data_IF_857233935153
#
_entry.id   IF_857233935153
#
_cell.length_a   1.000
_cell.length_b   1.000
_cell.length_c   1.000
_cell.angle_alpha   90.00
_cell.angle_beta   90.00
_cell.angle_gamma   90.00
#
_symmetry.space_group_name_H-M   'P 1'
#
loop_
_entity.id
_entity.type
_entity.pdbx_description
1 polymer ?
#
# COMPACT_ATOMS: atom_id res chain seq x y z
N UNK A 1 26.92 9.30 -3.46
CA UNK A 1 27.26 9.22 -1.78
C UNK A 1 25.66 8.88 -1.74
N UNK A 2 24.67 7.82 -1.33
CA UNK A 2 23.29 7.60 -0.58
C UNK A 2 23.59 8.27 0.94
N UNK A 3 23.11 9.43 0.71
CA UNK A 3 22.94 9.87 2.37
C UNK A 3 22.22 9.05 2.81
N UNK A 4 23.14 9.03 4.32
CA UNK A 4 23.53 8.14 5.42
C UNK A 4 21.88 7.85 5.62
N UNK A 5 21.00 6.96 5.86
CA UNK A 5 19.84 6.73 6.36
C UNK A 5 19.32 7.01 7.87
N UNK A 6 18.86 7.73 8.23
CA UNK A 6 18.62 8.04 9.62
C UNK A 6 18.70 6.95 10.61
N UNK A 7 19.14 6.78 11.35
CA UNK A 7 18.98 5.21 12.34
C UNK A 7 17.53 5.60 13.35
N UNK A 8 17.34 6.57 13.44
CA UNK A 8 15.94 7.16 14.04
C UNK A 8 15.02 6.41 13.60
N UNK A 9 14.93 6.89 12.12
CA UNK A 9 13.58 6.86 11.40
C UNK A 9 14.01 5.10 11.27
N UNK A 10 14.95 4.46 10.94
CA UNK A 10 15.11 2.83 11.01
C UNK A 10 14.61 2.25 11.78
N UNK A 11 14.90 2.63 13.33
CA UNK A 11 14.41 1.69 14.44
C UNK A 11 12.69 2.18 14.35
N UNK A 12 12.16 3.20 14.18
CA UNK A 12 11.07 3.60 14.14
C UNK A 12 10.26 2.75 13.41
N UNK A 13 10.80 2.12 11.62
CA UNK A 13 10.19 1.47 10.54
C UNK A 13 10.50 0.24 11.32
N UNK A 14 11.27 -0.68 12.17
CA UNK A 14 11.73 -1.84 12.28
C UNK A 14 10.68 -1.75 13.61
N UNK A 15 9.94 -1.13 14.58
CA UNK A 15 8.80 -0.75 15.85
C UNK A 15 8.16 -0.98 14.76
N UNK A 16 7.28 -0.49 14.17
CA UNK A 16 6.10 -0.48 13.04
C UNK A 16 6.17 -2.02 12.51
N UNK A 17 7.34 -2.47 11.93
CA UNK A 17 6.95 -4.06 11.21
C UNK A 17 6.73 -4.60 11.98
N UNK A 18 7.36 -4.82 13.58
CA UNK A 18 7.25 -6.00 14.39
C UNK A 18 6.12 -5.95 14.86
N UNK A 19 5.65 -4.52 15.71
CA UNK A 19 4.47 -4.49 16.16
C UNK A 19 3.09 -4.76 14.63
N UNK A 20 3.43 -4.55 13.94
CA UNK A 20 2.16 -5.40 12.78
C UNK A 20 2.56 -6.49 12.60
N UNK A 21 3.82 -7.40 12.37
CA UNK A 21 3.59 -8.40 12.25
C UNK A 21 3.24 -9.51 13.97
N UNK A 22 3.13 -8.67 14.51
CA UNK A 22 3.11 -9.57 15.69
C UNK A 22 1.22 -8.95 16.38
N UNK A 23 0.28 -8.21 15.49
CA UNK A 23 -0.74 -7.89 15.55
C UNK A 23 -1.59 -8.46 14.52
N UNK A 24 -1.20 -8.40 13.18
CA UNK A 24 -1.55 -8.88 11.59
C UNK A 24 -2.38 -10.49 11.81
N UNK A 25 -3.29 -10.77 12.03
CA UNK A 25 -3.36 -12.10 11.58
C UNK A 25 -2.63 -13.08 10.55
N UNK A 26 -2.26 -13.94 11.49
CA UNK A 26 -1.08 -14.64 11.26
C UNK A 26 -0.70 -14.74 9.84
N UNK A 27 -0.09 -14.48 8.98
CA UNK A 27 0.55 -14.54 7.93
C UNK A 27 1.71 -14.89 7.42
N UNK A 28 2.09 -15.57 6.66
CA UNK A 28 3.57 -15.96 6.40
C UNK A 28 4.11 -14.83 5.85
N UNK A 29 5.48 -14.95 5.86
CA UNK A 29 5.70 -13.28 4.80
C UNK A 29 6.58 -12.83 5.81
N UNK A 30 7.36 -11.52 4.98
CA UNK A 30 7.99 -10.47 5.68
C UNK A 30 7.60 -9.68 5.26
N UNK A 31 6.98 -8.68 6.64
CA UNK A 31 6.50 -7.78 6.94
C UNK A 31 7.07 -6.34 5.67
N UNK A 32 6.41 -5.63 5.64
CA UNK A 32 6.83 -4.50 4.37
C UNK A 32 6.57 -3.26 4.48
N UNK A 33 6.59 -2.57 4.30
CA UNK A 33 5.46 -0.47 4.29
C UNK A 33 5.67 -0.34 2.67
N UNK A 34 4.81 -0.04 2.33
CA UNK A 34 4.42 0.76 1.21
C UNK A 34 4.10 1.83 1.71
N UNK A 35 4.80 3.18 1.20
CA UNK A 35 4.67 4.56 1.50
C UNK A 35 4.72 5.13 0.04
N UNK A 36 3.36 6.02 -0.15
CA UNK A 36 3.40 6.83 -1.06
C UNK A 36 3.53 8.46 -0.11
N UNK A 37 4.65 8.62 -0.88
CA UNK A 37 5.17 10.03 -0.16
C UNK A 37 5.56 11.32 -1.33
N UNK A 38 4.62 12.60 -0.72
CA UNK A 38 4.95 13.63 -1.96
C UNK A 38 6.23 14.07 -1.53
N UNK A 39 6.58 15.00 -2.74
CA UNK A 39 8.74 15.10 -2.54
C UNK A 39 8.49 16.48 -1.61
N UNK A 40 7.77 17.70 -1.54
CA UNK A 40 7.70 18.31 -0.70
C UNK A 40 5.83 18.36 -0.09
N UNK A 41 5.95 19.37 0.85
CA UNK A 41 4.89 19.54 1.41
C UNK A 41 4.20 18.24 2.40
N UNK A 42 2.77 18.35 2.54
CA UNK A 42 2.17 17.31 3.47
C UNK A 42 1.06 16.73 2.51
N UNK A 43 0.48 15.20 2.84
CA UNK A 43 -0.67 14.28 2.32
C UNK A 43 -1.51 13.36 3.47
N UNK A 44 -1.90 14.64 4.08
CA UNK A 44 -2.56 13.89 5.65
C UNK A 44 -3.51 14.29 5.79
N UNK A 45 -4.57 13.37 6.71
CA UNK A 45 -5.83 14.18 6.51
C UNK A 45 -6.62 15.75 7.15
N UNK A 46 -5.26 15.96 7.75
CA UNK A 46 -5.72 17.47 8.26
C UNK A 46 -5.63 18.44 6.92
N UNK A 47 -4.64 18.19 6.06
CA UNK A 47 -4.03 19.29 4.98
C UNK A 47 -5.13 18.63 3.27
N UNK A 48 -4.63 17.41 3.15
CA UNK A 48 -5.89 16.68 2.39
C UNK A 48 -7.08 15.77 2.73
N UNK A 49 -8.67 16.79 3.14
CA UNK A 49 -9.36 16.33 4.02
C UNK A 49 -9.80 15.39 2.87
N UNK A 50 -10.27 16.24 1.56
CA UNK A 50 -11.04 15.87 0.24
C UNK A 50 -10.71 14.33 0.35
N UNK A 51 -9.16 13.67 -0.08
CA UNK A 51 -8.88 13.37 -0.94
C UNK A 51 -8.85 11.83 0.41
N UNK A 52 -8.50 12.13 1.64
CA UNK A 52 -8.93 10.87 2.71
C UNK A 52 -10.34 10.71 2.74
N UNK A 53 -11.18 11.38 2.94
CA UNK A 53 -12.93 11.29 2.61
C UNK A 53 -12.98 10.44 1.68
N UNK A 54 -12.27 10.36 0.42
CA UNK A 54 -12.36 8.99 -0.55
C UNK A 54 -11.46 7.81 -0.14
N UNK A 55 -10.18 7.97 0.41
CA UNK A 55 -9.30 6.99 1.26
C UNK A 55 -10.79 6.06 2.15
N UNK A 56 -11.37 6.70 3.20
CA UNK A 56 -11.76 5.92 3.54
C UNK A 56 -13.37 5.47 3.26
N UNK A 57 -13.96 5.68 2.00
CA UNK A 57 -14.86 4.49 1.70
C UNK A 57 -14.17 3.89 0.41
N UNK A 58 -13.56 4.25 -0.24
CA UNK A 58 -12.64 3.39 -1.24
C UNK A 58 -11.72 2.35 -0.67
N UNK A 59 -10.57 3.15 -0.02
CA UNK A 59 -9.42 2.01 0.53
C UNK A 59 -10.13 1.16 1.42
N UNK A 60 -10.55 1.73 2.86
CA UNK A 60 -10.87 0.69 3.98
C UNK A 60 -11.53 -0.17 3.54
N UNK A 61 -12.62 -0.84 2.80
CA UNK A 61 -13.51 -1.40 2.97
C UNK A 61 -12.34 -2.47 1.59
N UNK A 62 -11.78 -2.46 1.57
CA UNK A 62 -10.88 -3.34 0.74
C UNK A 62 -9.13 -3.88 1.58
N UNK A 63 -9.31 -3.15 2.28
CA UNK A 63 -8.38 -3.66 3.42
C UNK A 63 -8.60 -5.16 3.90
N UNK A 64 -7.41 -5.70 4.22
CA UNK A 64 -8.05 -7.64 5.22
C UNK A 64 -6.77 -7.07 6.52
N UNK A 65 -7.11 -7.98 7.40
CA UNK A 65 -6.63 -8.01 8.52
C UNK A 65 -5.20 -7.94 8.36
N UNK A 66 -4.85 -8.26 7.04
CA UNK A 66 -3.14 -8.26 6.74
C UNK A 66 -3.19 -6.87 6.33
N UNK A 67 -3.44 -6.00 6.36
CA UNK A 67 -3.31 -4.38 5.81
C UNK A 67 -3.45 -3.42 6.92
N UNK A 68 -2.73 -2.47 7.43
CA UNK A 68 -2.30 -1.06 8.57
C UNK A 68 -2.25 -0.10 7.15
N UNK A 69 -3.60 0.84 7.20
CA UNK A 69 -3.44 1.80 7.04
C UNK A 69 -3.33 2.94 7.81
N UNK A 70 -1.76 3.42 7.48
CA UNK A 70 -1.27 4.48 8.66
C UNK A 70 -1.08 5.53 8.02
N UNK A 71 -1.83 6.88 8.72
CA UNK A 71 -1.98 8.21 8.45
C UNK A 71 -0.57 8.99 9.14
N UNK A 72 0.58 9.75 7.87
CA UNK A 72 1.72 10.70 8.49
C UNK A 72 1.16 11.39 7.57
N UNK A 73 2.04 12.84 8.26
CA UNK A 73 2.24 13.65 7.60
C UNK A 73 2.68 13.99 6.21
N UNK A 74 3.27 13.26 5.98
CA UNK A 74 4.50 12.83 4.54
C UNK A 74 3.72 12.12 3.92
N UNK A 75 2.33 11.53 3.80
CA UNK A 75 1.47 10.70 2.98
C UNK A 75 0.86 9.31 3.84
N UNK A 76 0.23 8.61 3.31
CA UNK A 76 -0.26 7.58 3.91
C UNK A 76 0.23 6.11 4.14
N UNK A 77 0.81 5.22 4.65
CA UNK A 77 1.53 4.12 4.53
C UNK A 77 0.81 3.19 5.16
N UNK A 78 0.93 2.30 3.89
CA UNK A 78 0.47 0.38 3.72
C UNK A 78 1.42 -0.07 4.52
N UNK A 79 1.22 -0.57 6.00
CA UNK A 79 1.93 -2.23 6.04
C UNK A 79 1.31 -3.47 5.64
N UNK A 80 2.23 -4.27 5.46
CA UNK A 80 1.57 -5.53 4.81
C UNK A 80 2.47 -6.66 5.16
N UNK A 81 2.23 -7.87 4.38
CA UNK A 81 3.31 -9.20 4.04
C UNK A 81 3.52 -9.40 2.43
N UNK A 82 4.95 -9.11 2.34
CA UNK A 82 5.12 -9.54 1.31
C UNK A 82 5.71 -11.37 1.17
N UNK A 83 4.94 -12.17 0.42
CA UNK A 83 5.52 -13.14 0.33
C UNK A 83 6.81 -13.61 -0.42
N UNK A 84 7.43 -14.58 -0.27
CA UNK A 84 8.03 -15.39 -1.31
C UNK A 84 8.29 -16.39 -1.85
N UNK A 85 7.95 -15.67 -3.36
CA UNK A 85 7.83 -17.22 -4.65
C UNK A 85 9.59 -16.94 -5.20
N UNK A 86 10.39 -18.03 -4.96
CA UNK A 86 11.45 -18.19 -5.93
C UNK A 86 12.64 -17.52 -5.34
N UNK A 87 12.67 -16.65 -4.50
CA UNK A 87 13.23 -15.83 -3.63
C UNK A 87 13.28 -14.54 -4.12
N UNK A 88 12.25 -13.94 -5.15
CA UNK A 88 11.66 -12.85 -5.15
C UNK A 88 10.51 -12.09 -3.97
N UNK A 89 10.88 -10.89 -3.65
CA UNK A 89 9.54 -10.67 -3.03
C UNK A 89 8.60 -10.18 -3.69
N UNK A 90 7.16 -10.47 -3.14
CA UNK A 90 6.13 -10.45 -3.90
C UNK A 90 4.88 -9.83 -3.20
N UNK A 91 3.75 -8.89 -4.23
CA UNK A 91 3.05 -8.41 -2.77
C UNK A 91 1.30 -8.71 -3.28
N UNK A 92 0.58 -8.61 -2.68
CA UNK A 92 -0.79 -8.84 -3.48
C UNK A 92 -1.35 -7.84 -3.83
N UNK A 93 -2.53 -8.56 -4.86
CA UNK A 93 -3.14 -7.28 -5.70
C UNK A 93 -3.88 -6.48 -4.62
N UNK A 94 -4.27 -6.68 -3.58
CA UNK A 94 -5.37 -5.67 -2.42
C UNK A 94 -3.94 -4.72 -2.20
N UNK A 95 -2.47 -4.63 -2.00
CA UNK A 95 -1.83 -3.88 -1.48
C UNK A 95 -1.55 -2.95 -3.15
N UNK A 96 -1.59 -3.32 -4.10
CA UNK A 96 -1.58 -2.83 -5.57
C UNK A 96 -2.63 -2.00 -6.19
N UNK A 97 -3.99 -2.82 -5.59
CA UNK A 97 -5.02 -1.93 -6.05
C UNK A 97 -5.64 -0.84 -5.16
N UNK A 98 -4.50 -0.82 -3.56
CA UNK A 98 -5.29 -0.27 -2.69
C UNK A 98 -3.77 1.14 -2.72
N UNK A 99 -2.86 0.65 -3.40
CA UNK A 99 -2.13 2.24 -4.09
C UNK A 99 -2.31 3.29 -4.92
N UNK A 100 -2.86 2.34 -6.28
CA UNK A 100 -3.85 2.98 -7.26
C UNK A 100 -4.70 3.93 -6.67
N UNK A 101 -5.52 3.65 -5.88
CA UNK A 101 -6.99 4.13 -5.29
C UNK A 101 -6.30 5.08 -4.41
N UNK A 102 -5.15 5.26 -3.60
CA UNK A 102 -4.97 6.33 -2.96
C UNK A 102 -4.22 7.31 -3.73
N UNK A 103 -3.70 7.02 -5.18
CA UNK A 103 -3.15 8.15 -5.50
C UNK A 103 -4.28 8.68 -6.35
N UNK A 104 -5.58 8.14 -6.83
CA UNK A 104 -6.80 8.78 -7.66
C UNK A 104 -7.33 9.37 -6.48
N UNK A 105 -7.19 9.26 -5.48
CA UNK A 105 -7.82 9.84 -4.24
C UNK A 105 -7.55 11.35 -4.05
N UNK A 106 -6.05 11.66 -4.06
CA UNK A 106 -5.17 12.45 -3.95
C UNK A 106 -5.49 13.59 -4.84
N UNK A 107 -5.67 12.87 -6.25
CA UNK A 107 -5.75 13.74 -7.90
C UNK A 107 -6.90 14.24 -7.73
N UNK A 108 -8.37 13.22 -7.09
CA UNK A 108 -9.64 13.68 -7.08
C UNK A 108 -9.74 14.67 -5.56
N UNK A 109 -9.32 14.32 -4.67
CA UNK A 109 -9.16 15.31 -3.18
C UNK A 109 -8.43 16.57 -4.10
N UNK A 110 -7.60 16.75 -4.98
CA UNK A 110 -7.22 18.57 -5.91
C UNK A 110 -8.11 19.23 -6.58
N UNK A 111 -8.96 18.01 -7.11
CA UNK A 111 -10.19 18.72 -8.12
C UNK A 111 -11.41 19.13 -6.95
N UNK A 112 -11.18 18.87 -5.33
CA UNK A 112 -12.25 19.39 -4.62
C UNK A 112 -11.54 20.79 -3.92
N UNK A 113 -10.34 20.72 -4.20
CA UNK A 113 -9.62 22.11 -3.18
C UNK A 113 -8.24 21.46 -2.23
N UNK A 114 -8.11 20.09 -2.07
CA UNK A 114 -6.66 19.49 -1.61
C UNK A 114 -5.64 20.70 -1.98
N UNK A 115 -4.48 21.00 -1.66
CA UNK A 115 -3.01 20.97 -2.33
C UNK A 115 -2.54 19.58 -2.98
N UNK A 116 -2.09 19.96 -4.36
CA UNK A 116 -1.07 18.89 -5.00
C UNK A 116 -0.40 19.27 -6.07
N UNK A 117 0.68 20.25 -5.29
CA UNK A 117 1.89 20.86 -6.17
C UNK A 117 3.18 19.65 -5.82
N UNK A 118 3.34 18.59 -5.01
CA UNK A 118 4.41 18.27 -5.23
C UNK A 118 4.29 16.61 -6.47
N UNK A 119 5.39 16.00 -6.57
CA UNK A 119 5.24 15.10 -7.19
C UNK A 119 5.31 13.71 -6.18
N UNK A 120 4.44 12.57 -6.45
CA UNK A 120 4.51 11.65 -5.51
C UNK A 120 5.03 10.44 -5.65
N UNK A 121 5.53 9.90 -4.81
CA UNK A 121 6.28 8.73 -4.93
C UNK A 121 6.04 7.35 -4.37
N UNK A 122 5.58 6.45 -4.86
CA UNK A 122 5.50 5.23 -4.13
C UNK A 122 6.85 4.58 -4.20
N UNK A 123 6.86 3.51 -2.66
CA UNK A 123 8.07 3.09 -2.47
C UNK A 123 7.18 1.64 -1.46
N UNK A 124 8.41 0.98 -1.86
CA UNK A 124 8.32 -0.51 -1.51
C UNK A 124 9.83 -0.80 -0.19
N UNK A 125 9.58 -0.61 1.05
CA UNK A 125 10.87 -0.55 2.34
C UNK A 125 10.94 -1.50 3.23
N UNK A 126 11.72 -2.24 3.76
CA UNK A 126 11.63 -3.13 4.63
C UNK A 126 13.13 -3.69 4.96
N UNK A 127 12.87 -4.81 6.14
CA UNK A 127 14.13 -5.23 6.22
C UNK A 127 14.06 -6.83 5.81
N UNK A 128 15.10 -7.44 5.31
CA UNK A 128 15.02 -9.00 4.57
C UNK A 128 15.33 -9.92 5.62
N UNK A 129 15.90 -11.32 5.60
CA UNK A 129 15.76 -12.26 6.25
C UNK A 129 16.56 -12.01 7.19
N UNK A 130 18.13 -11.15 6.95
CA UNK A 130 18.85 -10.80 7.29
C UNK A 130 19.35 -9.82 8.54
N UNK A 131 17.70 -9.31 8.18
CA UNK A 131 17.58 -7.97 8.37
C UNK A 131 18.36 -6.79 8.07
N UNK A 132 18.63 -6.61 6.68
CA UNK A 132 19.64 -5.70 5.64
C UNK A 132 18.23 -4.42 5.10
N UNK A 133 18.07 -3.43 5.38
CA UNK A 133 17.75 -2.66 4.88
C UNK A 133 17.33 -2.23 3.13
N UNK A 134 16.04 -2.56 3.13
CA UNK A 134 15.76 -2.05 1.57
C UNK A 134 15.06 -0.86 1.18
N UNK A 135 14.83 -0.41 0.28
CA UNK A 135 14.12 0.56 -0.13
C UNK A 135 13.75 0.68 -1.83
N UNK A 136 12.85 0.77 -2.65
CA UNK A 136 12.70 0.47 -3.80
C UNK A 136 11.59 1.28 -4.17
N UNK A 137 12.00 2.21 -5.19
CA UNK A 137 11.04 3.13 -5.68
C UNK A 137 10.44 2.76 -7.14
N UNK A 138 8.93 2.44 -6.80
CA UNK A 138 8.41 1.45 -7.53
C UNK A 138 7.06 1.85 -8.54
N UNK A 139 6.70 3.73 -8.41
CA UNK A 139 6.20 4.56 -8.75
C UNK A 139 6.40 5.78 -8.52
N UNK A 140 6.58 6.92 -9.84
CA UNK A 140 6.72 8.27 -9.59
C UNK A 140 5.48 8.75 -10.62
N UNK A 141 4.73 9.74 -10.40
CA UNK A 141 3.81 11.12 -10.89
C UNK A 141 4.11 12.27 -10.29
N UNK A 142 3.88 12.77 -11.52
CA UNK A 142 3.83 14.50 -11.42
C UNK A 142 2.39 14.81 -10.89
N UNK A 143 2.58 16.15 -10.31
CA UNK A 143 1.58 16.08 -9.69
C UNK A 143 -0.17 16.38 -10.24
N UNK A 144 -0.83 15.45 -9.40
CA UNK A 144 -2.25 15.48 -10.60
C UNK A 144 -2.15 14.13 -11.32
N UNK A 145 -0.91 13.71 -11.41
CA UNK A 145 -0.70 12.44 -12.30
C UNK A 145 -1.61 10.96 -11.56
N UNK A 146 -2.58 10.11 -12.06
CA UNK A 146 -2.99 9.31 -11.60
C UNK A 146 -2.28 7.67 -11.82
N UNK A 147 -2.44 7.01 -11.27
CA UNK A 147 -1.78 5.32 -11.35
C UNK A 147 -2.85 4.61 -11.10
N UNK A 148 -2.96 3.87 -12.70
CA UNK A 148 -3.53 2.53 -12.76
C UNK A 148 -2.76 1.42 -11.85
N UNK A 149 -3.46 0.42 -11.69
CA UNK A 149 -2.95 -0.71 -11.41
C UNK A 149 -2.01 -1.56 -11.58
N UNK A 150 -2.13 -1.31 -13.64
CA UNK A 150 -0.90 -1.84 -14.06
C UNK A 150 0.46 -0.92 -14.19
N UNK A 151 0.20 0.82 -14.04
CA UNK A 151 1.35 1.26 -13.87
C UNK A 151 2.33 0.82 -12.80
N UNK A 152 1.37 0.53 -11.32
CA UNK A 152 2.22 0.48 -9.90
C UNK A 152 2.63 -1.38 -10.20
N UNK A 153 1.79 -2.46 -11.00
CA UNK A 153 2.34 -3.52 -11.14
C UNK A 153 4.02 -3.86 -12.00
N UNK A 154 3.87 -2.37 -13.50
CA UNK A 154 5.03 -2.46 -14.01
C UNK A 154 5.88 -2.08 -13.01
N UNK A 155 5.93 -1.16 -12.52
CA UNK A 155 7.20 -0.29 -11.43
C UNK A 155 7.95 -1.28 -10.19
N UNK A 156 6.55 -2.15 -9.87
CA UNK A 156 7.21 -3.40 -8.85
C UNK A 156 7.88 -4.36 -9.70
N UNK A 157 7.50 -4.74 -10.79
CA UNK A 157 8.33 -5.76 -11.96
C UNK A 157 9.95 -5.15 -12.27
N UNK A 158 10.01 -4.22 -12.63
CA UNK A 158 10.90 -3.20 -12.68
C UNK A 158 12.06 -3.35 -11.67
N UNK A 159 11.24 -3.20 -10.30
CA UNK A 159 12.75 -3.56 -8.83
C UNK A 159 12.26 -5.03 -8.89
N UNK A 160 12.14 -5.66 -9.10
CA UNK A 160 12.15 -7.39 -9.42
C UNK A 160 11.24 -7.68 -8.05
N UNK A 161 9.98 -7.10 -8.17
CA UNK A 161 8.55 -7.43 -6.54
C UNK A 161 7.40 -8.35 -7.35
N UNK A 162 7.16 -9.28 -7.19
CA UNK A 162 6.53 -9.98 -7.93
C UNK A 162 4.47 -9.55 -7.86
N UNK A 163 3.80 -9.86 -8.27
CA UNK A 163 2.25 -9.68 -7.41
C UNK A 163 1.80 -11.28 -7.76
N UNK A 164 1.34 -11.44 -6.61
CA UNK A 164 -0.08 -12.73 -6.50
C UNK A 164 -1.04 -12.26 -6.14
N UNK A 165 -2.30 -12.86 -7.32
CA UNK A 165 -3.33 -12.54 -7.45
C UNK A 165 -4.17 -12.72 -6.32
N UNK A 166 -4.84 -12.17 -5.69
CA UNK A 166 -5.56 -12.81 -4.31
C UNK A 166 -6.73 -13.73 -4.76
N UNK A 167 -6.53 -14.71 -4.11
CA UNK A 167 -7.48 -16.14 -4.66
C UNK A 167 -8.90 -15.15 -4.42
N UNK A 168 -9.78 -15.76 -5.31
CA UNK A 168 -11.17 -15.05 -5.55
C UNK A 168 -11.67 -16.12 -4.19
N UNK A 169 -12.23 -15.89 -3.10
CA UNK A 169 -12.96 -16.60 -2.50
C UNK A 169 -14.01 -17.00 -3.02
N UNK A 170 -14.46 -17.85 -3.82
CA UNK A 170 -15.80 -18.35 -4.89
C UNK A 170 -16.49 -17.86 -3.53
N UNK A 171 -17.53 -16.84 -4.05
CA UNK A 171 -19.21 -16.80 -3.44
C UNK A 171 -19.65 -17.75 -3.07
N UNK A 172 -19.43 -18.24 -1.83
CA UNK A 172 -20.77 -18.83 -0.97
C UNK A 172 -22.07 -18.47 -2.09
N UNK A 173 -22.22 -19.69 -3.26
CA UNK A 173 -23.51 -19.63 -3.77
C UNK A 173 -24.08 -20.44 -2.42
N UNK A 174 -25.37 -19.62 -2.04
CA UNK A 174 -26.45 -19.79 -1.38
C UNK A 174 -27.29 -20.63 -2.82
N UNK A 175 -27.01 -21.98 -2.30
CA UNK A 175 -28.37 -22.73 -3.42
C UNK A 175 -29.65 -22.41 -2.55
N UNK A 176 -30.90 -22.01 -3.53
CA UNK A 176 -31.87 -21.87 -2.88
C UNK A 176 -32.45 -23.00 -2.61
N UNK A 177 -33.18 -23.35 -1.90
CA UNK A 177 -34.11 -24.54 -1.51
C UNK A 177 -34.83 -24.96 -2.30
N UNK A 178 -34.48 -25.96 -3.08
CA UNK A 178 -35.30 -26.86 -4.22
C UNK A 178 -37.35 -26.94 -3.66
N UNK A 179 -37.79 -26.31 -4.63
CA UNK A 179 -39.23 -25.98 -4.33
C UNK A 179 -39.70 -28.09 -4.59
N UNK A 180 -40.19 -28.41 -3.55
CA UNK A 180 -40.45 -29.82 -4.01
C UNK A 180 -42.10 -29.53 -4.43
N UNK A 181 -42.24 -29.46 -5.42
CA UNK A 181 -43.91 -29.72 -5.89
C UNK A 181 -44.34 -31.24 -5.54
N UNK A 182 -45.49 -31.07 -4.91
CA UNK A 182 -46.35 -31.80 -4.97
C UNK A 182 -47.61 -32.04 -5.52
#
# INVERSE_FOLDING_TARGET
MLAAVDPHWLNKLRFHLADFRATAFPARGLPCSVKLRPESGRFDREHSPHAYQIIESTVRPILTSRHWLLDHSTGPEILTFAGRALAELTLCETTVTTMARIVGARVQGARLGDPCEAALTALVRGFDEHGEYFERTVWRGAPKEEASPADIVAGLAAQGIGVLATPHHPSRTIRAPASVNR
#
